data_IF_131759027907
#
_entry.id   IF_131759027907
#
_cell.length_a   1.000
_cell.length_b   1.000
_cell.length_c   1.000
_cell.angle_alpha   90.00
_cell.angle_beta   90.00
_cell.angle_gamma   90.00
#
_symmetry.space_group_name_H-M   'P 1'
#
loop_
_entity.id
_entity.type
_entity.pdbx_description
1 polymer ?
#
# COMPACT_ATOMS: atom_id res chain seq x y z
N UNK A 1 -4.45 -3.02 14.53
CA UNK A 1 -3.40 -4.19 15.19
C UNK A 1 -1.86 -3.41 15.03
N UNK A 2 -1.03 -3.04 16.37
CA UNK A 2 -0.16 -3.00 16.19
C UNK A 2 1.01 -3.66 16.54
N UNK A 3 2.11 -4.08 16.28
CA UNK A 3 2.68 -5.75 16.70
C UNK A 3 4.01 -5.10 17.24
N UNK A 4 4.74 -3.68 17.11
CA UNK A 4 5.67 -3.11 17.23
C UNK A 4 5.32 -1.62 17.36
N UNK A 5 5.95 -0.91 18.66
CA UNK A 5 5.65 0.65 18.50
C UNK A 5 6.77 1.54 17.54
N UNK A 6 6.32 2.81 17.16
CA UNK A 6 7.27 3.00 16.66
C UNK A 6 8.75 3.47 17.31
N UNK A 7 9.91 3.20 16.38
CA UNK A 7 11.60 3.59 16.75
C UNK A 7 11.90 4.81 16.17
N UNK A 8 12.19 5.81 16.14
CA UNK A 8 12.56 6.98 16.03
C UNK A 8 13.26 7.45 15.28
N UNK A 9 14.27 6.49 15.28
CA UNK A 9 15.70 5.86 13.87
C UNK A 9 14.96 5.28 12.86
N UNK A 10 13.70 4.85 12.91
CA UNK A 10 13.20 3.75 12.34
C UNK A 10 12.61 4.73 10.79
N UNK A 11 12.94 4.23 10.07
CA UNK A 11 12.08 4.38 8.46
C UNK A 11 10.96 3.42 8.26
N UNK A 12 9.78 3.91 7.95
CA UNK A 12 8.59 3.13 7.75
C UNK A 12 7.73 3.74 6.27
N UNK A 13 7.00 2.68 5.92
CA UNK A 13 5.92 3.14 4.65
C UNK A 13 4.62 2.22 5.05
N UNK A 14 3.77 3.42 4.93
CA UNK A 14 2.15 2.88 4.95
C UNK A 14 1.98 2.34 3.81
N UNK A 15 1.02 1.53 3.38
CA UNK A 15 0.56 1.36 2.19
C UNK A 15 -1.13 0.88 2.54
N UNK A 16 -1.88 1.18 1.83
CA UNK A 16 -3.05 1.55 1.50
C UNK A 16 -4.05 1.33 0.79
N UNK A 17 -4.94 0.93 0.75
CA UNK A 17 -5.99 0.17 -0.35
C UNK A 17 -7.23 0.47 0.16
N UNK A 18 -7.92 1.37 -0.48
CA UNK A 18 -8.99 2.30 -0.33
C UNK A 18 -10.51 1.69 -0.83
N UNK A 19 -11.25 0.98 0.02
CA UNK A 19 -12.37 0.52 -0.13
C UNK A 19 -13.86 1.52 -0.23
N UNK A 20 -14.95 1.41 -0.94
CA UNK A 20 -15.84 2.32 -0.84
C UNK A 20 -16.74 2.14 0.10
N UNK A 21 -16.50 0.72 1.19
CA UNK A 21 -17.50 0.39 2.13
C UNK A 21 -19.00 0.20 2.05
N UNK A 22 -18.73 -0.50 0.36
CA UNK A 22 -19.93 -1.43 -0.01
C UNK A 22 -19.90 -3.07 -0.45
N UNK A 23 -20.70 -3.56 0.37
CA UNK A 23 -20.81 -5.33 -0.24
C UNK A 23 -19.10 -5.80 0.31
N UNK A 24 -18.85 -5.54 1.60
CA UNK A 24 -17.45 -6.23 2.25
C UNK A 24 -16.44 -5.90 2.06
N UNK A 25 -16.00 -4.95 1.19
CA UNK A 25 -14.43 -4.58 0.87
C UNK A 25 -14.14 -3.65 2.25
N UNK A 26 -13.06 -3.89 2.83
CA UNK A 26 -12.01 -3.27 3.97
C UNK A 26 -11.45 -2.44 2.76
N UNK A 27 -11.71 -1.04 3.82
CA UNK A 27 -10.41 -0.16 4.08
C UNK A 27 -9.57 -0.58 4.63
N UNK A 28 -8.56 -0.63 4.11
CA UNK A 28 -7.11 -1.49 4.85
C UNK A 28 -5.56 -0.42 4.52
N UNK A 29 -4.56 -0.88 5.38
CA UNK A 29 -3.33 -0.33 5.15
C UNK A 29 -2.16 -1.27 6.22
N UNK A 30 -1.24 -1.64 5.69
CA UNK A 30 -0.23 -2.08 6.87
C UNK A 30 0.57 -1.09 6.73
N UNK A 31 1.93 -0.91 7.69
CA UNK A 31 2.65 -0.53 8.37
C UNK A 31 4.07 -1.31 8.19
N UNK A 32 5.31 -0.95 7.45
CA UNK A 32 6.28 -1.49 7.54
C UNK A 32 7.41 -1.42 7.66
N UNK A 33 8.12 -1.33 8.78
CA UNK A 33 9.95 -0.83 8.90
C UNK A 33 10.58 -1.47 7.73
N UNK A 34 11.12 -0.31 7.30
CA UNK A 34 12.38 -0.27 6.11
C UNK A 34 13.67 -0.45 5.87
N UNK A 35 13.44 0.14 7.27
CA UNK A 35 15.05 0.73 8.01
C UNK A 35 16.04 -0.21 7.73
N UNK A 36 15.83 -2.33 7.50
CA UNK A 36 17.32 -3.03 7.49
C UNK A 36 15.95 -3.86 6.69
N UNK A 37 16.83 -4.95 6.14
CA UNK A 37 16.28 -6.15 5.40
C UNK A 37 16.77 -7.02 6.60
N UNK A 38 15.78 -8.00 6.76
CA UNK A 38 14.28 -8.07 6.26
C UNK A 38 13.47 -6.53 6.79
N UNK A 39 12.88 -6.12 5.71
CA UNK A 39 11.58 -5.41 6.14
C UNK A 39 10.85 -5.96 7.07
N UNK A 40 9.97 -5.54 8.06
CA UNK A 40 9.15 -6.03 8.88
C UNK A 40 7.43 -5.21 8.64
N UNK A 41 6.22 -6.35 8.94
CA UNK A 41 5.02 -5.49 9.53
C UNK A 41 4.84 -5.20 11.12
N UNK A 42 4.84 -4.09 10.96
CA UNK A 42 4.86 -3.39 12.31
C UNK A 42 3.53 -3.12 12.96
N UNK A 43 2.60 -2.91 11.74
CA UNK A 43 1.11 -2.79 12.26
C UNK A 43 0.31 -2.69 10.86
N UNK A 44 -0.87 -3.04 11.03
CA UNK A 44 -2.17 -3.01 10.07
C UNK A 44 -3.36 -2.41 10.68
N UNK A 45 -4.18 -2.10 9.82
CA UNK A 45 -5.41 -1.71 9.69
C UNK A 45 -6.42 -2.38 8.63
N UNK A 46 -7.62 -3.06 9.26
CA UNK A 46 -8.51 -3.27 8.30
C UNK A 46 -9.99 -2.91 9.04
N UNK A 47 -10.95 -2.22 8.05
CA UNK A 47 -12.05 -1.87 8.65
C UNK A 47 -13.28 -1.65 7.38
N UNK A 48 -14.42 -2.20 7.53
CA UNK A 48 -15.20 -2.45 6.46
C UNK A 48 -16.22 -1.27 6.84
N UNK A 49 -16.44 -0.83 7.78
CA UNK A 49 -17.85 0.27 8.09
C UNK A 49 -17.12 1.50 7.94
N UNK A 50 -15.49 1.85 7.74
CA UNK A 50 -14.83 3.54 8.06
C UNK A 50 -15.67 3.66 6.91
N UNK A 51 -15.75 5.20 6.31
CA UNK A 51 -16.12 6.17 5.80
C UNK A 51 -15.12 6.42 5.17
N UNK A 52 -15.01 6.60 3.71
CA UNK A 52 -13.68 7.24 3.15
C UNK A 52 -13.26 8.61 3.17
N UNK A 53 -14.42 9.54 3.72
CA UNK A 53 -13.76 10.85 3.79
C UNK A 53 -12.55 10.72 5.58
N UNK A 54 -13.14 9.97 6.38
CA UNK A 54 -12.64 9.53 7.52
C UNK A 54 -11.03 9.33 7.42
N UNK A 55 -10.96 7.91 6.72
CA UNK A 55 -9.92 7.02 6.41
C UNK A 55 -8.64 8.03 6.64
N UNK A 56 -8.70 9.32 5.57
CA UNK A 56 -7.38 9.70 5.28
C UNK A 56 -6.90 10.50 6.71
N UNK A 57 -8.09 10.74 7.97
CA UNK A 57 -7.25 10.92 9.25
C UNK A 57 -6.54 9.60 9.93
N UNK A 58 -7.14 9.11 9.43
CA UNK A 58 -6.44 7.56 10.33
C UNK A 58 -5.24 7.26 9.65
N UNK A 59 -5.06 7.41 8.49
CA UNK A 59 -3.62 7.22 7.87
C UNK A 59 -2.80 8.26 8.31
N UNK A 60 -2.88 9.41 8.04
CA UNK A 60 -2.28 10.67 8.58
C UNK A 60 -1.99 10.44 10.06
N UNK A 61 -2.45 9.97 11.04
CA UNK A 61 -2.54 9.67 12.84
C UNK A 61 -1.22 9.01 12.96
N UNK A 62 -1.61 7.52 12.06
CA UNK A 62 -0.79 6.99 11.97
C UNK A 62 1.05 7.13 11.67
N UNK A 63 0.39 7.58 10.16
CA UNK A 63 1.82 7.57 9.60
C UNK A 63 2.73 9.02 10.36
N UNK A 64 2.09 10.07 11.35
CA UNK A 64 3.02 11.00 11.86
C UNK A 64 3.03 10.14 13.03
N UNK A 65 2.90 9.57 13.54
CA UNK A 65 3.00 8.00 15.19
C UNK A 65 4.07 7.32 14.22
N UNK A 66 4.64 6.82 12.94
CA UNK A 66 5.80 6.44 12.96
C UNK A 66 6.69 6.97 11.91
N UNK A 67 6.76 8.35 12.40
CA UNK A 67 7.93 9.16 12.29
C UNK A 67 7.58 9.60 10.83
N UNK A 68 6.49 9.94 10.55
CA UNK A 68 6.10 10.73 9.51
C UNK A 68 6.36 9.57 8.13
N UNK A 69 6.02 8.65 8.24
CA UNK A 69 6.02 7.19 7.29
C UNK A 69 5.94 8.00 5.60
N UNK A 70 6.74 7.26 4.88
CA UNK A 70 5.80 7.07 3.25
C UNK A 70 5.10 6.66 3.32
N UNK A 71 3.59 7.64 2.79
CA UNK A 71 2.45 6.51 2.42
C UNK A 71 2.27 6.69 1.25
N UNK A 72 2.22 5.23 0.52
CA UNK A 72 1.50 4.93 -0.64
C UNK A 72 -0.07 4.57 -0.48
N UNK A 73 -1.33 4.96 -1.83
CA UNK A 73 -2.59 4.76 -1.60
C UNK A 73 -2.61 4.49 -2.67
N UNK A 74 -3.21 3.56 -3.12
CA UNK A 74 -3.91 2.72 -3.92
C UNK A 74 -4.78 3.87 -4.84
N UNK A 75 -4.89 4.50 -5.86
CA UNK A 75 -5.88 5.21 -6.72
C UNK A 75 -6.67 4.57 -7.45
N UNK A 76 -7.38 3.78 -7.07
CA UNK A 76 -7.99 3.33 -7.99
C UNK A 76 -9.70 3.66 -7.85
N UNK A 77 -10.56 3.85 -8.53
CA UNK A 77 -11.66 4.01 -7.66
C UNK A 77 -12.41 5.62 -6.53
N UNK A 78 -12.09 5.03 -5.48
CA UNK A 78 -12.43 6.16 -4.29
C UNK A 78 -11.21 6.72 -4.06
N UNK A 79 -9.64 6.05 -4.60
CA UNK A 79 -8.66 5.80 -3.43
C UNK A 79 -8.05 7.72 -3.92
N UNK A 80 -8.43 8.01 -4.99
CA UNK A 80 -7.88 9.51 -5.42
C UNK A 80 -8.08 10.18 -4.43
N UNK A 81 -9.76 10.22 -3.99
CA UNK A 81 -10.58 11.15 -2.88
C UNK A 81 -9.43 11.20 -1.96
N UNK A 82 -9.24 10.01 -1.48
CA UNK A 82 -8.02 9.64 -0.09
C UNK A 82 -6.80 10.31 -0.30
N UNK A 83 -6.40 9.93 -1.25
CA UNK A 83 -5.14 10.40 -1.54
C UNK A 83 -5.06 12.69 -1.90
N UNK A 84 -6.12 13.06 -2.58
CA UNK A 84 -6.15 14.37 -2.46
C UNK A 84 -6.74 14.91 -1.18
N UNK A 85 -7.33 14.47 -0.19
CA UNK A 85 -7.60 14.65 0.82
C UNK A 85 -6.28 14.62 1.88
N UNK A 86 -5.58 13.75 1.92
CA UNK A 86 -4.04 13.40 2.36
C UNK A 86 -3.04 14.38 2.15
N UNK A 87 -3.10 14.94 0.72
CA UNK A 87 -2.24 15.81 0.20
C UNK A 87 -2.65 17.45 0.68
N UNK A 88 -3.80 17.38 0.24
CA UNK A 88 -4.43 18.99 -0.29
C UNK A 88 -4.96 19.56 1.52
N UNK A 89 -5.53 18.59 2.34
CA UNK A 89 -6.92 18.91 3.08
C UNK A 89 -5.68 18.67 4.01
N UNK A 90 -5.23 17.61 4.59
CA UNK A 90 -4.31 17.22 5.76
C UNK A 90 -2.79 17.75 5.03
N UNK A 91 -2.25 18.02 4.38
CA UNK A 91 -1.12 18.74 4.05
C UNK A 91 0.16 17.69 4.77
N UNK A 92 -0.40 16.31 4.12
CA UNK A 92 0.99 15.19 4.49
C UNK A 92 1.85 15.19 3.64
N UNK A 93 3.46 15.50 4.25
CA UNK A 93 4.33 15.67 3.19
C UNK A 93 4.67 14.46 2.38
N UNK A 94 4.80 13.43 3.27
CA UNK A 94 5.40 12.09 3.00
C UNK A 94 4.42 11.04 1.55
N UNK A 95 3.49 11.71 1.40
CA UNK A 95 2.86 11.08 0.10
C UNK A 95 3.70 10.57 -1.35
N UNK A 96 3.86 9.44 -1.15
CA UNK A 96 4.61 9.45 -2.90
C UNK A 96 3.52 9.36 -3.94
N UNK A 97 4.21 9.85 -4.75
CA UNK A 97 3.77 9.56 -6.47
C UNK A 97 4.04 9.28 -7.59
N UNK A 98 3.65 8.49 -8.37
CA UNK A 98 3.40 7.57 -9.38
C UNK A 98 3.66 8.43 -10.49
N UNK A 99 3.99 7.94 -11.86
CA UNK A 99 3.80 8.52 -13.28
C UNK A 99 2.48 8.07 -13.71
N UNK A 100 2.40 8.85 -14.47
CA UNK A 100 1.07 8.77 -15.41
C UNK A 100 1.17 8.01 -16.60
N UNK A 101 2.23 8.30 -17.46
CA UNK A 101 2.53 7.52 -18.67
C UNK A 101 4.33 7.37 -18.79
N UNK A 102 4.23 6.89 -19.94
CA UNK A 102 5.59 6.04 -20.31
C UNK A 102 5.58 4.60 -19.70
N UNK A 103 6.42 4.17 -18.68
CA UNK A 103 6.34 2.95 -17.84
C UNK A 103 5.43 3.24 -16.22
N UNK A 104 3.92 3.14 -16.77
CA UNK A 104 3.21 3.39 -15.85
C UNK A 104 3.40 2.45 -14.52
N UNK A 105 3.22 3.52 -13.49
CA UNK A 105 3.74 2.77 -12.05
C UNK A 105 5.60 3.14 -11.57
N UNK A 106 5.81 4.22 -12.42
CA UNK A 106 7.12 4.57 -12.26
C UNK A 106 7.04 5.19 -10.94
N UNK A 107 8.23 5.74 -9.84
CA UNK A 107 7.92 6.58 -8.50
C UNK A 107 8.80 8.03 -9.10
N UNK A 108 8.08 9.11 -9.03
CA UNK A 108 8.65 10.03 -9.22
C UNK A 108 9.54 10.93 -8.45
N UNK A 109 11.08 10.38 -8.84
CA UNK A 109 11.50 11.56 -8.00
C UNK A 109 11.85 12.83 -8.08
N UNK A 110 12.44 13.37 -7.15
CA UNK A 110 12.02 14.88 -7.10
C UNK A 110 12.95 15.95 -8.25
N UNK A 111 12.67 15.43 -9.60
CA UNK A 111 13.25 16.42 -10.38
C UNK A 111 11.95 16.66 -11.51
N UNK A 112 12.19 17.77 -12.69
CA UNK A 112 10.82 18.14 -13.34
C UNK A 112 11.13 17.19 -14.64
N UNK A 113 10.61 16.07 -14.41
CA UNK A 113 10.66 14.84 -15.65
C UNK A 113 9.14 15.20 -16.07
N UNK A 114 8.82 15.46 -17.57
CA UNK A 114 7.92 16.11 -17.95
C UNK A 114 6.38 15.16 -18.10
N UNK A 115 6.22 14.39 -17.24
CA UNK A 115 5.04 13.33 -17.30
C UNK A 115 4.33 13.88 -15.99
N UNK A 116 3.17 13.82 -16.44
CA UNK A 116 2.10 13.97 -15.19
C UNK A 116 2.33 12.72 -14.28
N UNK A 117 2.59 13.50 -13.63
CA UNK A 117 2.00 13.13 -11.56
C UNK A 117 1.15 12.59 -11.04
N UNK A 118 0.86 11.44 -10.51
CA UNK A 118 -0.26 11.34 -9.51
C UNK A 118 0.10 10.67 -8.38
N UNK A 119 -0.76 11.43 -7.40
CA UNK A 119 -0.75 10.89 -5.85
C UNK A 119 -0.93 9.43 -5.49
N UNK A 120 -0.19 8.64 -5.51
CA UNK A 120 -0.03 7.07 -4.98
C UNK A 120 0.15 6.74 -6.01
N UNK A 121 -0.49 5.30 -6.32
CA UNK A 121 -0.67 4.34 -7.36
C UNK A 121 -1.44 3.95 -7.78
N UNK A 122 -2.13 4.00 -9.31
CA UNK A 122 -3.00 3.26 -9.98
C UNK A 122 -2.72 1.59 -10.32
N UNK A 123 -3.58 0.68 -9.45
CA UNK A 123 -2.99 -0.84 -9.75
C UNK A 123 -3.55 -1.27 -11.51
N UNK A 124 -3.01 -1.34 -12.41
CA UNK A 124 -2.77 -1.92 -13.55
C UNK A 124 -2.32 -3.35 -13.52
N UNK A 125 -2.77 -3.58 -14.48
CA UNK A 125 -2.46 -5.04 -14.77
C UNK A 125 -0.93 -5.59 -14.73
N UNK A 126 -0.26 -4.55 -14.91
CA UNK A 126 1.57 -4.38 -15.22
C UNK A 126 1.67 -4.59 -13.47
N UNK A 127 1.40 -3.31 -12.59
CA UNK A 127 1.37 -2.71 -11.64
C UNK A 127 1.50 -4.21 -10.41
N UNK A 128 0.06 -4.81 -10.53
CA UNK A 128 -0.20 -5.94 -9.82
C UNK A 128 0.68 -7.40 -9.95
N UNK A 129 0.90 -7.46 -11.93
CA UNK A 129 1.93 -8.86 -12.32
C UNK A 129 2.81 -8.31 -11.42
N UNK A 130 3.71 -7.02 -11.51
CA UNK A 130 4.98 -6.91 -10.91
C UNK A 130 5.05 -7.35 -9.53
N UNK A 131 4.24 -6.45 -8.67
CA UNK A 131 4.02 -6.49 -7.58
C UNK A 131 4.09 -8.08 -6.88
N UNK A 132 3.03 -8.95 -6.96
CA UNK A 132 3.08 -10.07 -7.32
C UNK A 132 4.29 -11.02 -7.20
N UNK A 133 4.76 -10.52 -8.38
CA UNK A 133 6.17 -11.39 -8.39
C UNK A 133 7.76 -10.73 -7.81
N UNK A 134 7.01 -9.63 -7.34
CA UNK A 134 8.35 -9.00 -6.35
C UNK A 134 7.58 -9.44 -4.85
N UNK A 135 6.48 -9.58 -4.52
CA UNK A 135 6.15 -10.01 -3.33
C UNK A 135 6.67 -11.43 -3.42
N UNK A 136 6.05 -12.44 -4.17
CA UNK A 136 7.04 -13.98 -3.92
C UNK A 136 8.55 -13.42 -3.36
N UNK A 137 8.95 -12.88 -4.35
CA UNK A 137 10.61 -12.86 -4.32
C UNK A 137 11.18 -12.28 -3.19
N UNK A 138 10.48 -11.80 -2.50
CA UNK A 138 11.26 -11.32 -1.08
C UNK A 138 10.71 -12.36 0.03
N UNK A 139 9.48 -12.91 -0.04
CA UNK A 139 9.25 -13.89 0.74
C UNK A 139 10.09 -15.24 0.26
N UNK A 140 10.72 -15.81 -0.50
CA UNK A 140 11.27 -17.24 -1.37
C UNK A 140 12.77 -16.89 -0.47
N UNK A 141 13.08 -15.12 -0.57
CA UNK A 141 14.90 -14.52 -0.50
C UNK A 141 14.70 -14.17 1.30
N UNK A 142 13.90 -14.43 1.82
CA UNK A 142 13.81 -14.41 3.21
C UNK A 142 13.96 -12.62 3.73
N UNK A 143 13.63 -11.73 2.60
CA UNK A 143 13.52 -10.31 2.99
C UNK A 143 12.26 -9.39 3.44
N UNK A 144 11.38 -9.97 3.69
CA UNK A 144 10.20 -9.55 4.10
C UNK A 144 9.06 -9.94 5.20
N UNK A 145 9.01 -10.03 6.46
CA UNK A 145 8.35 -10.75 7.43
C UNK A 145 7.18 -9.91 8.00
N UNK A 146 6.43 -10.93 7.36
CA UNK A 146 4.73 -10.84 7.29
C UNK A 146 3.74 -11.85 8.42
N UNK A 147 4.11 -11.90 9.53
CA UNK A 147 3.48 -12.58 10.73
C UNK A 147 1.96 -12.10 10.98
N UNK A 148 1.44 -12.46 10.50
CA UNK A 148 -0.21 -11.81 10.43
C UNK A 148 -1.04 -12.85 10.26
N UNK A 149 -2.29 -13.32 10.92
CA UNK A 149 -3.02 -14.08 10.16
C UNK A 149 -3.99 -14.03 9.33
N UNK A 150 -4.41 -12.96 9.22
CA UNK A 150 -5.37 -11.85 8.38
C UNK A 150 -4.78 -12.22 6.66
N UNK A 151 -3.25 -11.66 7.22
CA UNK A 151 -2.83 -11.65 5.85
C UNK A 151 -2.21 -12.68 4.99
N UNK A 152 -1.74 -13.59 5.56
CA UNK A 152 -1.74 -15.21 5.41
C UNK A 152 -2.76 -15.92 4.84
N UNK A 153 -3.69 -15.49 5.16
CA UNK A 153 -5.10 -16.13 5.18
C UNK A 153 -5.63 -15.50 4.10
N UNK A 154 -5.92 -14.51 3.85
CA UNK A 154 -5.85 -13.55 2.45
C UNK A 154 -4.51 -14.17 1.38
N UNK A 155 -3.33 -14.41 1.59
CA UNK A 155 -2.50 -14.90 1.02
C UNK A 155 -2.72 -16.25 0.68
N UNK A 156 -3.43 -16.78 1.17
CA UNK A 156 -3.90 -18.29 0.85
C UNK A 156 -4.92 -18.59 0.04
N UNK A 157 -5.66 -17.70 -0.18
CA UNK A 157 -6.93 -17.62 -0.96
C UNK A 157 -6.57 -17.10 -2.42
N UNK A 158 -5.30 -16.06 -2.60
CA UNK A 158 -5.11 -15.07 -3.75
C UNK A 158 -4.58 -15.75 -4.88
N UNK A 159 -5.27 -16.14 -5.93
CA UNK A 159 -5.23 -16.80 -7.16
C UNK A 159 -4.65 -16.25 -8.26
N UNK A 160 -4.12 -16.78 -9.24
CA UNK A 160 -4.40 -16.62 -10.68
C UNK A 160 -6.19 -16.28 -11.70
N UNK A 161 -6.55 -15.50 -12.11
CA UNK A 161 -7.68 -15.87 -12.70
C UNK A 161 -7.54 -14.56 -13.76
N UNK A 162 -7.28 -15.50 -14.94
CA UNK A 162 -6.67 -14.93 -16.34
C UNK A 162 -5.40 -14.87 -16.51
N UNK A 163 -5.55 -13.39 -16.58
CA UNK A 163 -3.64 -13.10 -16.39
C UNK A 163 -3.73 -11.60 -15.53
N UNK A 164 -4.50 -11.65 -14.17
CA UNK A 164 -4.34 -11.26 -13.08
C UNK A 164 -4.55 -12.32 -12.38
N UNK A 165 -4.48 -11.75 -10.97
CA UNK A 165 -4.91 -11.81 -9.59
C UNK A 165 -5.45 -11.02 -8.57
N UNK A 166 -6.52 -12.53 -8.21
CA UNK A 166 -7.55 -11.67 -7.00
C UNK A 166 -7.75 -12.73 -5.99
N UNK A 167 -8.45 -12.75 -4.96
CA UNK A 167 -9.10 -13.45 -4.01
C UNK A 167 -10.07 -14.48 -4.67
N UNK A 168 -10.42 -15.67 -4.03
CA UNK A 168 -10.76 -16.74 -4.49
C UNK A 168 -12.37 -16.20 -4.21
N UNK A 169 -13.17 -16.75 -4.70
CA UNK A 169 -15.18 -15.70 -4.72
C UNK A 169 -15.57 -16.41 -3.10
N UNK A 170 -15.69 -15.02 -2.65
CA UNK A 170 -16.73 -14.93 -1.35
C UNK A 170 -14.77 -14.70 -0.38
N UNK A 171 -14.25 -14.59 -0.70
CA UNK A 171 -12.91 -14.24 0.12
C UNK A 171 -12.40 -12.52 -0.04
N UNK A 172 -11.50 -12.08 0.53
CA UNK A 172 -10.99 -10.55 0.22
C UNK A 172 -9.64 -11.02 0.09
N UNK A 173 -9.05 -9.51 -0.35
CA UNK A 173 -7.21 -9.72 -0.82
C UNK A 173 -6.83 -8.31 -0.68
N UNK A 174 -7.89 -7.43 0.53
CA UNK A 174 -7.43 -6.09 1.16
C UNK A 174 -6.08 -5.44 1.61
N UNK A 175 -6.27 -6.65 2.46
CA UNK A 175 -4.17 -6.40 2.93
C UNK A 175 -3.58 -7.55 2.02
N UNK A 176 -3.48 -8.33 1.40
CA UNK A 176 -3.11 -8.89 0.09
C UNK A 176 -2.70 -7.91 -0.33
N UNK A 177 -3.42 -6.91 -0.89
CA UNK A 177 -3.10 -5.95 -2.01
C UNK A 177 -2.18 -4.68 -1.37
N UNK A 178 -2.09 -4.91 -0.33
CA UNK A 178 -1.45 -3.74 -0.13
C UNK A 178 0.10 -4.23 0.47
N UNK A 179 0.36 -5.75 0.64
CA UNK A 179 1.61 -6.18 0.39
C UNK A 179 1.95 -6.40 -1.01
N UNK A 180 1.00 -6.40 -1.68
CA UNK A 180 1.65 -6.23 -3.02
C UNK A 180 1.83 -5.06 -4.28
N UNK A 181 1.27 -4.20 -3.46
CA UNK A 181 1.43 -2.49 -3.37
C UNK A 181 2.98 -2.26 -3.18
N UNK A 182 3.47 -2.84 -1.48
CA UNK A 182 4.45 -2.44 -1.16
C UNK A 182 5.37 -3.12 -1.78
N UNK A 183 5.59 -4.53 -2.48
CA UNK A 183 6.60 -5.62 -3.56
C UNK A 183 6.86 -4.76 -4.88
N UNK A 184 5.46 -3.97 -5.35
CA UNK A 184 5.46 -3.39 -6.49
C UNK A 184 6.48 -1.91 -5.90
N UNK A 185 6.10 -1.38 -4.90
CA UNK A 185 7.32 -0.11 -4.36
C UNK A 185 8.36 -0.30 -4.37
N UNK A 186 9.07 -1.47 -3.75
CA UNK A 186 10.09 -1.80 -2.94
C UNK A 186 11.31 -2.25 -4.60
N UNK A 187 10.82 -2.80 -5.44
CA UNK A 187 10.95 -2.84 -6.83
C UNK A 187 10.96 -1.55 -7.69
N UNK A 188 10.64 -0.52 -7.51
CA UNK A 188 11.47 0.40 -8.17
C UNK A 188 12.78 1.05 -7.63
N UNK A 189 13.43 1.34 -8.72
CA UNK A 189 14.25 2.37 -9.16
C UNK A 189 14.60 3.84 -8.65
N UNK A 190 15.26 4.07 -7.94
CA UNK A 190 15.38 5.91 -7.61
C UNK A 190 16.21 6.33 -8.49
#
# INVERSE_FOLDING_TARGET
>A
DIYEKPNKESTYVLVADVARGIQGDSSAFIVLDVSEIPYKLVGKYKNNEIKPLLFPNIIKEVGLAYNNAFVLVEVNDIGDQVANALQFDLEYENLIMSTMRGRAGQIVGGGFSGGRAQLGVRTTKAVKKLGCSNLKTLIESNKIILEDFDIISEMSTFVQHGQSFQAEEGHHDDLMMCCVLFAWLSGQTY
#
